data_IF_683319434971
#
_entry.id   IF_683319434971
#
_cell.length_a   1.000
_cell.length_b   1.000
_cell.length_c   1.000
_cell.angle_alpha   90.00
_cell.angle_beta   90.00
_cell.angle_gamma   90.00
#
_symmetry.space_group_name_H-M   'P 1'
#
loop_
_entity.id
_entity.type
_entity.pdbx_description
1 polymer ?
#
# COMPACT_ATOMS: atom_id res chain seq x y z
N UNK A 1 -4.54 7.15 -16.59
CA UNK A 1 -5.51 7.05 -16.44
C UNK A 1 -6.63 8.44 -16.57
N UNK A 2 -6.42 9.60 -16.32
CA UNK A 2 -7.12 10.77 -16.97
C UNK A 2 -6.67 11.01 -18.22
N UNK A 3 -6.30 10.45 -18.92
CA UNK A 3 -6.18 10.37 -20.30
C UNK A 3 -7.45 9.29 -20.63
N UNK A 4 -7.37 7.78 -20.17
CA UNK A 4 -8.61 7.02 -20.56
C UNK A 4 -9.82 7.10 -20.00
N UNK A 5 -9.84 8.01 -18.97
CA UNK A 5 -11.09 8.44 -18.07
C UNK A 5 -11.95 9.28 -19.22
N UNK A 6 -10.75 10.53 -19.88
CA UNK A 6 -11.39 11.24 -20.74
C UNK A 6 -11.95 10.64 -22.23
N UNK A 7 -11.55 9.40 -22.34
CA UNK A 7 -11.74 8.82 -23.37
C UNK A 7 -13.04 8.00 -23.30
N UNK A 8 -13.14 7.67 -22.12
CA UNK A 8 -14.44 7.12 -21.38
C UNK A 8 -15.23 7.37 -21.10
N UNK A 9 -14.90 9.06 -21.21
CA UNK A 9 -16.11 9.93 -20.71
C UNK A 9 -16.83 10.90 -22.37
N UNK A 10 -16.20 10.33 -23.72
CA UNK A 10 -16.65 10.91 -24.74
C UNK A 10 -17.81 9.99 -25.30
N UNK A 11 -17.55 8.13 -24.85
CA UNK A 11 -18.69 7.37 -25.37
C UNK A 11 -20.11 7.37 -24.59
N UNK A 12 -20.98 8.60 -25.12
CA UNK A 12 -21.88 8.17 -24.30
C UNK A 12 -22.93 7.27 -24.40
N UNK A 13 -23.02 6.80 -23.03
CA UNK A 13 -24.04 5.24 -22.86
C UNK A 13 -24.08 5.25 -21.36
N UNK A 14 -25.68 4.68 -20.88
CA UNK A 14 -25.91 4.83 -19.61
C UNK A 14 -25.45 3.75 -18.75
N UNK A 15 -24.47 2.99 -19.52
CA UNK A 15 -23.60 2.19 -18.90
C UNK A 15 -22.56 2.51 -17.82
N UNK A 16 -22.11 3.77 -18.33
CA UNK A 16 -21.20 4.74 -17.77
C UNK A 16 -20.98 4.89 -15.73
N UNK A 17 -22.01 5.22 -15.37
CA UNK A 17 -22.14 5.14 -14.16
C UNK A 17 -21.09 3.95 -13.12
N UNK A 18 -22.01 2.55 -13.76
CA UNK A 18 -21.41 1.53 -13.11
C UNK A 18 -19.92 1.38 -13.22
N UNK A 19 -19.19 1.51 -14.46
CA UNK A 19 -18.26 1.53 -14.96
C UNK A 19 -17.70 2.83 -14.40
N UNK A 20 -17.80 3.87 -14.03
CA UNK A 20 -17.55 5.14 -13.16
C UNK A 20 -16.82 4.49 -11.96
N UNK A 21 -17.69 3.77 -11.10
CA UNK A 21 -17.91 3.34 -9.84
C UNK A 21 -16.44 2.31 -9.70
N UNK A 22 -16.99 1.33 -10.79
CA UNK A 22 -15.57 0.02 -10.66
C UNK A 22 -14.25 0.61 -10.48
N UNK A 23 -13.90 2.26 -11.77
CA UNK A 23 -12.84 2.22 -11.94
C UNK A 23 -12.29 2.92 -11.23
N UNK A 24 -13.65 3.79 -9.80
CA UNK A 24 -12.79 4.98 -8.99
C UNK A 24 -12.44 3.97 -7.44
N UNK A 25 -13.50 2.71 -7.63
CA UNK A 25 -13.37 1.90 -6.26
C UNK A 25 -11.84 0.97 -6.90
N UNK A 26 -11.68 0.56 -8.07
CA UNK A 26 -10.33 0.03 -8.31
C UNK A 26 -9.19 0.83 -7.82
N UNK A 27 -9.45 2.17 -8.62
CA UNK A 27 -7.81 3.12 -7.90
C UNK A 27 -8.14 3.13 -6.98
N UNK A 28 -8.63 3.26 -5.79
CA UNK A 28 -9.03 3.97 -4.56
C UNK A 28 -8.53 2.39 -3.69
N UNK A 29 -8.66 0.88 -4.25
CA UNK A 29 -7.91 0.17 -3.96
C UNK A 29 -6.31 -0.01 -4.11
N UNK A 30 -6.13 0.32 -5.44
CA UNK A 30 -4.71 0.19 -5.59
C UNK A 30 -3.99 1.93 -4.90
N UNK A 31 -4.29 2.42 -4.79
CA UNK A 31 -3.55 3.58 -4.36
C UNK A 31 -4.13 3.71 -2.57
N UNK A 32 -4.93 3.01 -2.41
CA UNK A 32 -5.05 3.02 -0.61
C UNK A 32 -3.78 2.31 -0.52
N UNK A 33 -3.77 1.31 -1.49
CA UNK A 33 -2.92 0.10 -0.47
C UNK A 33 -0.96 0.59 -0.81
N UNK A 34 -0.79 1.66 -1.83
CA UNK A 34 0.41 2.02 -1.98
C UNK A 34 0.52 2.97 -0.62
N UNK A 35 -0.52 4.55 -0.42
CA UNK A 35 -0.58 5.04 0.64
C UNK A 35 -0.40 4.49 1.66
N UNK A 36 -0.89 3.24 2.45
CA UNK A 36 -0.41 2.62 3.45
C UNK A 36 0.79 2.08 3.26
N UNK A 37 1.30 1.62 2.19
CA UNK A 37 2.71 1.57 2.05
C UNK A 37 3.83 2.51 2.71
N UNK A 38 3.89 3.92 1.89
CA UNK A 38 4.26 4.63 1.99
C UNK A 38 4.39 5.41 3.43
N UNK A 39 3.30 4.87 3.85
CA UNK A 39 3.40 5.21 5.14
C UNK A 39 4.40 4.61 6.40
N UNK A 40 4.34 2.83 5.94
CA UNK A 40 4.76 2.20 6.39
C UNK A 40 6.64 2.40 6.70
N UNK A 41 7.09 2.44 5.05
CA UNK A 41 8.32 2.89 4.67
C UNK A 41 8.65 4.51 5.52
N UNK A 42 8.27 5.11 5.53
CA UNK A 42 8.31 6.60 6.52
C UNK A 42 8.84 6.11 7.82
N UNK A 43 7.97 5.25 8.40
CA UNK A 43 8.47 5.26 9.72
C UNK A 43 9.23 4.47 9.91
N UNK A 44 9.49 3.23 8.77
CA UNK A 44 10.53 2.27 8.85
C UNK A 44 12.29 3.24 8.71
N UNK A 45 12.13 4.38 7.97
CA UNK A 45 12.77 5.65 7.89
C UNK A 45 13.05 6.27 9.02
N UNK A 46 12.17 6.37 9.69
CA UNK A 46 12.20 7.14 10.89
C UNK A 46 12.89 6.57 11.92
N UNK A 47 12.76 5.41 12.16
CA UNK A 47 13.04 4.65 12.88
C UNK A 47 14.40 4.06 13.07
N UNK A 48 15.43 4.48 11.98
CA UNK A 48 16.72 4.49 11.53
C UNK A 48 17.44 5.62 12.54
N UNK A 49 16.93 6.80 12.48
CA UNK A 49 17.92 7.66 12.73
C UNK A 49 17.19 7.83 14.37
N UNK A 50 16.28 7.08 14.98
CA UNK A 50 15.61 7.74 16.35
C UNK A 50 16.93 6.79 17.42
N UNK A 51 16.55 7.65 18.75
CA UNK A 51 16.85 6.29 20.31
C UNK A 51 16.14 5.61 20.38
N UNK A 52 16.86 4.62 21.36
CA UNK A 52 16.03 3.39 21.15
C UNK A 52 14.56 3.10 21.79
N UNK A 53 14.24 4.12 22.91
CA UNK A 53 12.95 4.14 23.07
C UNK A 53 12.02 4.61 22.13
N UNK A 54 12.46 5.99 21.44
CA UNK A 54 11.37 6.23 20.64
C UNK A 54 11.55 5.40 19.38
N UNK A 55 12.66 4.44 19.09
CA UNK A 55 12.64 3.53 17.95
C UNK A 55 11.33 2.49 18.25
N UNK A 56 11.15 2.41 19.37
CA UNK A 56 10.32 1.07 19.39
C UNK A 56 8.73 1.84 19.14
N UNK A 57 8.57 2.94 19.44
CA UNK A 57 7.15 3.22 19.16
C UNK A 57 7.07 3.71 17.49
N UNK A 58 8.46 3.94 17.33
CA UNK A 58 8.16 4.54 15.33
C UNK A 58 8.00 2.88 15.07
N UNK A 59 8.54 1.71 15.41
CA UNK A 59 8.83 0.44 14.47
C UNK A 59 7.38 -0.13 14.90
N UNK A 60 6.26 0.49 16.12
CA UNK A 60 4.98 -0.59 15.72
C UNK A 60 4.21 0.77 15.10
N UNK A 61 4.74 1.51 15.23
CA UNK A 61 3.80 2.66 13.65
C UNK A 61 3.81 2.53 12.31
N UNK A 62 5.50 1.67 12.02
CA UNK A 62 5.69 1.28 10.98
C UNK A 62 5.00 -0.21 10.90
N UNK A 63 5.40 -1.29 11.60
CA UNK A 63 4.26 -2.30 11.68
C UNK A 63 2.82 -2.41 11.27
N UNK A 64 2.25 -1.38 11.92
CA UNK A 64 0.84 -1.26 11.76
C UNK A 64 0.93 -0.34 10.01
N UNK A 65 1.23 0.15 9.74
CA UNK A 65 1.41 1.08 8.42
C UNK A 65 1.31 -0.34 7.62
N UNK A 66 2.08 -1.39 7.98
CA UNK A 66 2.65 -2.60 6.72
C UNK A 66 1.38 -3.44 6.53
N UNK A 67 1.39 -4.12 7.96
CA UNK A 67 0.15 -4.97 7.88
C UNK A 67 -1.26 -3.71 7.73
N UNK A 68 -1.50 -2.79 7.98
CA UNK A 68 -3.00 -2.57 7.05
C UNK A 68 -2.40 -2.15 5.50
N UNK A 69 -1.48 -1.97 5.13
CA UNK A 69 -1.13 -2.19 3.69
C UNK A 69 -1.27 -3.64 2.65
N UNK A 70 -0.97 -4.46 3.80
CA UNK A 70 -0.89 -6.14 3.65
C UNK A 70 -2.33 -6.73 3.63
N UNK A 71 -2.95 -5.99 4.49
CA UNK A 71 -4.43 -6.76 5.10
C UNK A 71 -5.42 -6.00 3.50
N UNK A 72 -4.99 -5.05 2.81
CA UNK A 72 -5.69 -3.82 1.49
C UNK A 72 -5.14 -4.61 0.25
N UNK A 73 -4.28 -4.75 0.43
CA UNK A 73 -3.25 -5.64 -0.69
C UNK A 73 -3.67 -6.70 -1.00
N UNK A 74 -4.22 -7.59 0.36
CA UNK A 74 -4.70 -9.16 0.42
C UNK A 74 -6.02 -9.10 -0.23
N UNK A 75 -6.37 -8.50 -0.03
CA UNK A 75 -8.09 -8.18 -0.28
C UNK A 75 -8.93 -7.52 -1.63
N UNK A 76 -7.58 -6.67 -1.85
CA UNK A 76 -8.38 -6.23 -3.23
C UNK A 76 -7.30 -6.21 -4.10
N UNK A 77 -6.29 -7.30 -4.26
CA UNK A 77 -5.09 -7.51 -5.38
C UNK A 77 -4.98 -8.94 -5.48
N UNK A 78 -4.78 -9.44 -6.56
CA UNK A 78 -4.37 -10.88 -7.15
C UNK A 78 -2.73 -10.63 -6.29
N UNK A 79 -2.27 -12.11 -5.81
CA UNK A 79 -1.05 -12.60 -5.29
C UNK A 79 0.38 -12.30 -6.39
N UNK A 80 0.04 -12.25 -7.85
CA UNK A 80 0.67 -12.02 -8.57
C UNK A 80 0.81 -10.52 -9.48
N UNK A 81 0.23 -9.44 -8.65
CA UNK A 81 0.03 -8.32 -8.41
C UNK A 81 1.58 -7.43 -8.22
N UNK A 82 2.43 -6.84 -9.28
CA UNK A 82 3.66 -6.24 -8.63
C UNK A 82 3.25 -5.52 -7.30
N UNK A 83 2.25 -4.77 -7.26
CA UNK A 83 2.36 -3.70 -5.87
C UNK A 83 2.57 -4.57 -4.75
N UNK A 84 1.66 -5.98 -4.59
CA UNK A 84 1.56 -6.57 -3.28
C UNK A 84 3.04 -7.31 -3.33
N UNK A 85 3.99 -7.58 -4.61
CA UNK A 85 5.19 -8.13 -4.39
C UNK A 85 5.78 -7.14 -3.63
N UNK A 86 6.17 -6.08 -3.99
CA UNK A 86 6.77 -4.45 -3.86
C UNK A 86 6.81 -4.51 -2.26
N UNK A 87 5.35 -4.69 -1.92
CA UNK A 87 4.74 -4.77 -0.57
C UNK A 87 5.31 -5.81 0.69
N UNK A 88 5.16 -6.26 -0.06
CA UNK A 88 6.00 -7.85 1.00
C UNK A 88 7.45 -7.94 0.85
N UNK A 89 8.11 -7.44 -0.44
CA UNK A 89 9.76 -6.85 -0.15
C UNK A 89 9.56 -6.08 0.52
N UNK A 90 9.11 -5.09 0.54
CA UNK A 90 9.37 -3.56 1.91
C UNK A 90 9.23 -4.13 3.40
N UNK A 91 8.52 -5.33 3.16
CA UNK A 91 8.10 -5.38 4.45
C UNK A 91 8.50 -6.40 5.18
N UNK A 92 9.19 -7.59 4.48
CA UNK A 92 10.52 -8.61 4.49
C UNK A 92 11.81 -7.61 5.47
N UNK A 93 12.10 -6.61 4.54
CA UNK A 93 13.41 -5.77 4.58
C UNK A 93 12.97 -5.20 6.52
N UNK A 94 11.76 -4.79 6.23
CA UNK A 94 11.39 -4.04 8.03
C UNK A 94 12.16 -5.12 9.11
N UNK A 95 11.04 -6.37 8.87
CA UNK A 95 11.31 -7.69 9.56
C UNK A 95 12.98 -7.53 10.03
N UNK A 96 14.26 -7.40 8.73
CA UNK A 96 15.40 -7.67 8.82
C UNK A 96 16.22 -6.69 9.72
N UNK A 97 15.59 -5.29 9.16
CA UNK A 97 16.73 -4.01 9.39
C UNK A 97 15.99 -3.67 10.51
N UNK A 98 14.76 -3.68 11.05
CA UNK A 98 14.57 -2.93 12.48
C UNK A 98 14.18 -3.95 13.45
N UNK A 99 13.55 -5.05 12.77
CA UNK A 99 12.95 -6.20 14.05
C UNK A 99 13.87 -7.17 14.49
N UNK A 100 15.35 -7.00 13.81
CA UNK A 100 16.59 -8.36 13.99
C UNK A 100 15.48 -9.43 13.62
N UNK A 101 14.88 -9.93 12.79
CA UNK A 101 13.41 -11.12 13.25
C UNK A 101 13.28 -12.01 11.91
N UNK A 102 14.40 -12.28 11.31
CA UNK A 102 15.01 -12.72 9.77
C UNK A 102 13.83 -13.69 9.27
N UNK A 103 13.25 -14.46 10.68
CA UNK A 103 12.48 -15.71 10.75
C UNK A 103 10.96 -15.36 10.26
N UNK A 104 10.54 -14.19 10.22
CA UNK A 104 9.26 -13.74 9.80
C UNK A 104 9.07 -13.14 8.81
#
# INVERSE_FOLDING_TARGET
MVECTKKIAKLDLESFVEERNLLSVGYKNVIGACRASWKGDYFRYLAKFKTEQDRKDVADQSLKGYQAASNTASTNLSPTYPIRLVLALNFFIFYYEILNSPER
#
